data_IF_206953832897
#
_entry.id   IF_206953832897
#
_cell.length_a   1.000
_cell.length_b   1.000
_cell.length_c   1.000
_cell.angle_alpha   90.00
_cell.angle_beta   90.00
_cell.angle_gamma   90.00
#
_symmetry.space_group_name_H-M   'P 1'
#
loop_
_entity.id
_entity.type
_entity.pdbx_description
1 polymer ?
#
# COMPACT_ATOMS: atom_id res chain seq x y z
N UNK A 1 21.12 -6.29 -1.26
CA UNK A 1 20.57 -6.63 -1.81
C UNK A 1 20.55 -5.41 -3.02
N UNK A 2 20.36 -6.16 -4.04
CA UNK A 2 20.54 -4.66 -5.24
C UNK A 2 19.37 -3.88 -5.44
N UNK A 3 19.72 -2.64 -5.49
CA UNK A 3 18.36 -1.44 -6.23
C UNK A 3 18.11 -1.88 -6.90
N UNK A 4 18.40 -2.88 -7.63
CA UNK A 4 17.53 -3.03 -9.01
C UNK A 4 16.55 -4.51 -8.85
N UNK A 5 17.46 -5.16 -7.80
CA UNK A 5 16.51 -6.49 -6.98
C UNK A 5 15.38 -5.73 -6.77
N UNK A 6 15.71 -5.02 -5.61
CA UNK A 6 14.64 -3.88 -4.94
C UNK A 6 13.41 -3.28 -5.79
N UNK A 7 13.39 -2.83 -6.70
CA UNK A 7 13.28 -2.09 -7.92
C UNK A 7 11.93 -3.19 -8.71
N UNK A 8 12.68 -3.90 -8.71
CA UNK A 8 11.63 -5.67 -9.51
C UNK A 8 10.71 -5.90 -8.87
N UNK A 9 10.92 -6.48 -7.43
CA UNK A 9 9.89 -6.82 -6.17
C UNK A 9 8.95 -5.47 -6.27
N UNK A 10 9.07 -4.23 -6.17
CA UNK A 10 8.68 -3.29 -5.94
C UNK A 10 7.47 -3.27 -7.26
N UNK A 11 8.09 -3.14 -8.39
CA UNK A 11 6.96 -3.25 -9.32
C UNK A 11 6.23 -4.62 -9.43
N UNK A 12 6.74 -5.57 -9.40
CA UNK A 12 5.93 -6.85 -9.50
C UNK A 12 4.66 -6.88 -8.88
N UNK A 13 5.27 -6.58 -7.56
CA UNK A 13 4.10 -6.70 -6.31
C UNK A 13 2.85 -5.76 -6.68
N UNK A 14 3.69 -4.44 -7.17
CA UNK A 14 2.82 -3.01 -7.50
C UNK A 14 1.79 -3.61 -8.82
N UNK A 15 2.60 -3.85 -9.80
CA UNK A 15 1.32 -4.77 -10.72
C UNK A 15 0.19 -5.80 -10.33
N UNK A 16 0.76 -7.06 -9.39
CA UNK A 16 -0.33 -7.50 -9.01
C UNK A 16 -1.41 -6.72 -8.25
N UNK A 17 -0.82 -6.01 -7.75
CA UNK A 17 -1.91 -5.19 -7.00
C UNK A 17 -2.72 -4.11 -7.64
N UNK A 18 -1.98 -3.46 -8.88
CA UNK A 18 -3.17 -2.56 -9.26
C UNK A 18 -3.90 -3.65 -10.27
N UNK A 19 -3.42 -5.03 -11.37
CA UNK A 19 -4.16 -5.87 -11.79
C UNK A 19 -5.59 -6.41 -10.66
N UNK A 20 -5.61 -6.68 -9.28
CA UNK A 20 -6.66 -7.19 -8.32
C UNK A 20 -7.76 -5.74 -8.67
N UNK A 21 -6.98 -4.76 -8.59
CA UNK A 21 -7.81 -3.99 -8.70
C UNK A 21 -8.83 -3.08 -9.87
N UNK A 22 -8.13 -3.74 -11.18
CA UNK A 22 -8.94 -3.63 -12.22
C UNK A 22 -10.02 -3.73 -13.14
N UNK A 23 -10.88 -3.00 -13.21
CA UNK A 23 -12.44 -3.43 -13.59
C UNK A 23 -13.34 -3.26 -12.45
N UNK A 24 -12.96 -2.55 -11.38
CA UNK A 24 -13.79 -2.22 -10.31
C UNK A 24 -14.62 -1.67 -10.52
N UNK A 25 -16.26 -1.43 -10.57
CA UNK A 25 -17.08 -0.49 -10.28
C UNK A 25 -17.06 0.04 -8.70
N UNK A 26 -17.50 1.24 -8.45
CA UNK A 26 -17.70 2.12 -7.55
C UNK A 26 -17.96 1.39 -6.23
N UNK A 27 -19.48 0.53 -7.02
CA UNK A 27 -20.41 0.32 -5.68
C UNK A 27 -19.10 -1.57 -5.10
N UNK A 28 -18.95 -1.89 -6.03
CA UNK A 28 -17.69 -3.44 -5.67
C UNK A 28 -16.13 -2.87 -4.76
N UNK A 29 -16.06 -1.16 -5.25
CA UNK A 29 -15.18 -1.02 -4.50
C UNK A 29 -15.26 -0.29 -3.03
N UNK A 30 -16.63 -0.10 -3.17
CA UNK A 30 -17.10 0.66 -1.68
C UNK A 30 -17.82 -0.14 -0.58
N UNK A 31 -18.25 -1.32 -1.40
CA UNK A 31 -18.79 -2.47 -0.79
C UNK A 31 -17.70 -3.13 0.22
N UNK A 32 -17.98 -2.92 1.98
CA UNK A 32 -18.11 -3.83 3.02
C UNK A 32 -17.71 -4.97 2.79
N UNK A 33 -17.04 -5.40 3.20
CA UNK A 33 -16.36 -6.99 3.59
C UNK A 33 -15.28 -7.46 3.05
N UNK A 34 -14.37 -6.78 2.64
CA UNK A 34 -12.78 -7.19 1.82
C UNK A 34 -11.95 -7.72 3.65
N UNK A 35 -12.48 -7.29 4.44
CA UNK A 35 -12.11 -7.68 5.64
C UNK A 35 -13.32 -7.34 6.34
N UNK A 36 -13.57 -7.67 8.04
CA UNK A 36 -14.84 -7.29 8.83
C UNK A 36 -15.04 -5.46 8.91
N UNK A 37 -14.52 -4.83 8.57
CA UNK A 37 -14.39 -3.34 8.72
C UNK A 37 -14.44 -2.78 7.52
N UNK A 38 -13.17 -3.05 6.45
CA UNK A 38 -12.91 -2.59 5.14
C UNK A 38 -13.74 -2.98 3.93
N UNK A 39 -13.43 -1.88 2.80
CA UNK A 39 -14.16 -1.94 1.33
C UNK A 39 -12.52 -2.26 0.92
N UNK A 40 -12.94 -2.45 -0.31
CA UNK A 40 -11.54 -2.35 -1.03
C UNK A 40 -11.19 -1.01 -1.13
N UNK A 41 -11.64 0.04 -1.39
CA UNK A 41 -11.47 1.51 -0.98
C UNK A 41 -10.81 1.61 0.08
N UNK A 42 -11.07 1.40 1.42
CA UNK A 42 -10.61 1.29 2.61
C UNK A 42 -9.38 1.13 2.46
N UNK A 43 -9.66 -0.15 2.21
CA UNK A 43 -7.68 -0.75 2.16
C UNK A 43 -6.96 0.21 1.05
N UNK A 44 -7.42 0.15 -0.06
CA UNK A 44 -5.99 1.44 -1.11
C UNK A 44 -5.91 2.57 -0.08
N UNK A 45 -6.87 3.19 0.20
CA UNK A 45 -6.58 4.61 1.53
C UNK A 45 -5.81 3.91 2.29
N UNK A 46 -5.87 3.08 3.01
CA UNK A 46 -4.66 2.64 4.26
C UNK A 46 -3.47 2.56 3.24
N UNK A 47 -2.83 1.67 2.44
CA UNK A 47 -2.09 1.44 1.49
C UNK A 47 -1.03 2.82 0.80
N UNK A 48 -2.00 3.75 0.69
CA UNK A 48 -1.48 4.77 0.21
C UNK A 48 -0.54 5.71 1.19
N UNK A 49 -1.38 5.67 2.55
CA UNK A 49 -1.30 6.56 3.61
C UNK A 49 0.62 5.90 4.07
N UNK A 50 0.25 4.51 4.01
CA UNK A 50 1.57 4.03 4.50
C UNK A 50 2.72 3.98 3.72
N UNK A 51 2.25 4.15 2.23
CA UNK A 51 3.56 4.41 0.82
C UNK A 51 3.91 5.91 1.04
N UNK A 52 3.26 6.84 1.53
CA UNK A 52 3.18 8.17 1.62
C UNK A 52 4.32 8.59 3.06
N UNK A 53 3.92 7.87 4.22
CA UNK A 53 4.57 7.78 5.27
C UNK A 53 5.80 7.47 5.01
N UNK A 54 6.04 6.14 4.32
CA UNK A 54 7.14 5.57 4.54
C UNK A 54 8.36 6.20 3.39
N UNK A 55 7.94 7.10 2.33
CA UNK A 55 8.41 7.77 1.25
C UNK A 55 8.83 8.80 2.28
N UNK A 56 7.93 9.77 3.33
CA UNK A 56 8.79 10.73 4.05
C UNK A 56 9.69 10.02 4.80
N UNK A 57 9.42 8.72 5.47
CA UNK A 57 10.45 8.46 6.31
C UNK A 57 11.89 8.06 5.96
N UNK A 58 11.88 7.57 4.73
CA UNK A 58 13.35 6.78 3.96
C UNK A 58 13.93 8.19 3.77
N UNK A 59 13.25 9.46 3.14
CA UNK A 59 13.93 10.54 2.94
C UNK A 59 14.46 11.59 4.11
N UNK A 60 13.87 11.39 5.29
CA UNK A 60 14.53 11.63 6.16
C UNK A 60 15.40 10.89 6.79
N UNK A 61 15.55 9.82 6.66
CA UNK A 61 16.72 8.76 7.09
C UNK A 61 18.25 9.30 6.10
N UNK A 62 18.07 9.46 4.57
CA UNK A 62 18.71 9.99 3.93
C UNK A 62 19.26 11.59 3.96
N UNK A 63 18.22 12.45 4.47
CA UNK A 63 18.91 13.52 4.76
C UNK A 63 19.59 13.80 6.18
N UNK A 64 19.35 12.23 7.34
CA UNK A 64 19.85 12.41 8.85
C UNK A 64 19.12 12.93 9.68
N UNK A 65 17.74 13.58 9.64
CA UNK A 65 16.92 13.79 10.07
C UNK A 65 16.11 13.18 11.06
N UNK A 66 15.93 11.94 10.87
CA UNK A 66 15.05 10.96 10.96
C UNK A 66 14.94 10.73 12.38
N UNK A 67 13.88 10.29 13.14
CA UNK A 67 13.89 10.31 15.12
C UNK A 67 13.33 9.11 15.29
N UNK A 68 13.71 8.20 15.64
CA UNK A 68 13.17 6.48 15.61
C UNK A 68 12.04 6.87 16.58
N UNK A 69 11.17 6.44 15.95
CA UNK A 69 9.65 6.41 17.00
C UNK A 69 9.08 4.99 17.46
N UNK A 70 8.87 4.53 18.46
CA UNK A 70 8.16 3.66 18.81
C UNK A 70 6.93 3.37 18.23
N UNK A 71 6.36 3.06 17.58
CA UNK A 71 5.13 2.78 16.95
C UNK A 71 4.79 1.68 17.71
N UNK A 72 3.72 1.43 18.88
CA UNK A 72 2.72 0.74 19.47
C UNK A 72 1.22 0.38 18.47
N UNK A 73 0.92 -0.61 19.40
CA UNK A 73 -0.66 -1.37 17.98
C UNK A 73 -1.32 0.08 18.18
N UNK A 74 -1.26 0.57 19.33
CA UNK A 74 -2.68 1.57 18.97
C UNK A 74 -2.53 2.97 18.23
N UNK A 75 -1.07 3.39 18.05
CA UNK A 75 -0.47 4.51 17.26
C UNK A 75 -0.33 3.78 15.85
N UNK A 76 -0.64 2.63 15.62
CA UNK A 76 -0.68 2.02 14.08
C UNK A 76 -2.76 2.31 13.91
N UNK A 77 -3.03 1.41 14.81
CA UNK A 77 -4.62 1.42 14.70
C UNK A 77 -4.89 2.52 14.22
N UNK A 78 -5.01 3.60 15.26
CA UNK A 78 -5.03 4.89 15.00
C UNK A 78 -4.42 5.90 13.20
N UNK A 79 -3.18 5.17 13.07
CA UNK A 79 -3.02 6.30 11.61
C UNK A 79 -3.60 5.13 10.59
N UNK A 80 -3.72 4.26 11.05
CA UNK A 80 -4.89 3.17 10.42
C UNK A 80 -6.69 3.79 9.45
N UNK A 81 -6.88 3.86 10.71
CA UNK A 81 -8.17 4.76 11.38
C UNK A 81 -7.97 6.00 10.50
N UNK A 82 -7.22 7.22 10.72
CA UNK A 82 -7.20 7.81 9.58
C UNK A 82 -6.81 8.39 8.50
N UNK A 83 -6.20 7.29 8.31
CA UNK A 83 -5.96 6.72 6.29
C UNK A 83 -7.24 6.76 5.68
N UNK A 84 -8.11 5.40 6.46
CA UNK A 84 -9.49 5.76 5.92
C UNK A 84 -9.93 6.81 5.83
N UNK A 85 -10.12 7.68 7.30
CA UNK A 85 -11.07 8.54 7.47
C UNK A 85 -10.75 9.96 6.65
N UNK A 86 -9.82 9.80 6.56
CA UNK A 86 -9.63 11.13 5.82
C UNK A 86 -9.68 10.62 4.27
N UNK A 87 -10.01 9.71 3.76
CA UNK A 87 -10.45 9.27 2.26
C UNK A 87 -11.78 9.09 2.27
N UNK A 88 -13.26 9.43 3.29
CA UNK A 88 -13.99 8.72 3.65
C UNK A 88 -15.35 8.82 2.08
N UNK A 89 -14.75 10.31 2.04
CA UNK A 89 -16.01 11.11 1.01
C UNK A 89 -15.14 10.96 -0.61
N UNK A 90 -13.63 10.36 -0.69
CA UNK A 90 -13.04 10.37 -1.28
C UNK A 90 -14.09 9.01 -2.62
N UNK A 91 -14.05 9.31 -4.14
CA UNK A 91 -14.02 8.28 -5.05
C UNK A 91 -13.26 6.99 -5.22
N UNK A 92 -13.28 6.11 -6.04
CA UNK A 92 -12.22 5.40 -6.03
C UNK A 92 -11.31 5.28 -6.86
N UNK A 93 -11.34 6.33 -7.78
CA UNK A 93 -10.44 7.06 -8.85
C UNK A 93 -9.69 7.96 -8.25
N UNK A 94 -10.10 8.74 -7.57
CA UNK A 94 -8.96 10.02 -6.90
C UNK A 94 -8.20 8.91 -5.50
N UNK A 95 -9.14 7.95 -5.12
CA UNK A 95 -7.86 7.34 -3.92
C UNK A 95 -6.90 6.52 -5.14
N UNK A 96 -7.15 5.98 -6.27
CA UNK A 96 -6.43 5.40 -6.98
C UNK A 96 -5.66 6.38 -7.46
N UNK A 97 -5.55 7.89 -7.78
CA UNK A 97 -4.74 8.58 -8.52
C UNK A 97 -3.50 8.87 -7.10
N UNK A 98 -4.56 9.33 -6.06
CA UNK A 98 -3.06 9.12 -4.74
C UNK A 98 -2.48 7.98 -4.77
N UNK A 99 -2.97 6.91 -4.64
CA UNK A 99 -2.32 5.75 -4.58
C UNK A 99 -1.16 5.66 -5.41
N UNK A 100 -1.28 5.81 -7.21
CA UNK A 100 -0.36 6.28 -8.22
C UNK A 100 0.42 7.18 -7.68
N UNK A 101 0.16 8.46 -7.27
CA UNK A 101 1.19 9.70 -7.32
C UNK A 101 1.97 9.15 -5.64
N UNK A 102 1.40 8.45 -5.11
CA UNK A 102 2.65 7.72 -3.90
C UNK A 102 3.40 6.99 -4.20
N UNK A 103 3.09 5.84 -5.11
CA UNK A 103 4.13 5.01 -5.71
C UNK A 103 5.18 5.57 -6.57
N UNK A 104 4.90 6.75 -7.48
CA UNK A 104 5.79 7.26 -7.96
C UNK A 104 6.59 8.41 -7.21
N UNK A 105 6.48 8.63 -6.41
CA UNK A 105 7.05 8.56 -5.20
C UNK A 105 8.28 7.99 -4.42
N UNK A 106 7.94 7.01 -3.96
CA UNK A 106 8.10 5.30 -3.94
C UNK A 106 9.41 5.07 -4.71
N UNK A 107 9.01 5.05 -5.68
CA UNK A 107 10.11 4.73 -6.93
C UNK A 107 11.11 5.61 -7.19
N UNK A 108 10.99 7.39 -7.35
CA UNK A 108 12.14 7.95 -7.05
C UNK A 108 12.67 8.04 -5.84
N UNK A 109 12.39 8.00 -4.99
CA UNK A 109 13.15 7.26 -3.48
C UNK A 109 14.26 5.86 -3.92
N UNK A 110 13.76 4.94 -4.47
CA UNK A 110 14.35 4.27 -4.25
C UNK A 110 15.52 3.97 -5.44
N UNK A 111 15.16 4.68 -6.37
CA UNK A 111 16.43 5.01 -7.51
C UNK A 111 17.54 5.64 -7.25
N UNK A 112 16.66 6.86 -5.95
CA UNK A 112 18.30 7.37 -4.99
C UNK A 112 19.02 6.90 -4.18
N UNK A 113 18.51 5.75 -4.10
CA UNK A 113 19.24 4.87 -3.10
C UNK A 113 20.56 4.49 -3.75
N UNK A 114 21.74 3.93 -2.66
CA UNK A 114 22.84 3.23 -3.08
C UNK A 114 22.93 2.13 -3.91
N UNK A 115 23.45 1.51 -5.36
CA UNK A 115 23.17 0.21 -5.55
C UNK A 115 23.40 -0.85 -4.91
N UNK A 116 23.93 -0.79 -3.77
CA UNK A 116 23.56 -2.23 -2.55
C UNK A 116 22.87 -1.50 -0.97
N UNK A 117 21.84 -1.51 -0.68
CA UNK A 117 21.06 -1.79 0.04
C UNK A 117 21.04 -2.88 1.65
N UNK A 118 21.79 -2.85 2.97
CA UNK A 118 21.61 -3.41 3.51
C UNK A 118 20.32 -3.97 3.78
N UNK A 119 19.55 -5.14 4.17
CA UNK A 119 18.42 -6.08 4.40
C UNK A 119 18.02 -5.51 5.75
N UNK A 120 19.18 -4.79 6.57
CA UNK A 120 19.02 -4.90 8.46
C UNK A 120 18.65 -3.35 8.11
N UNK A 121 18.94 -2.43 7.42
CA UNK A 121 18.61 -0.98 7.72
C UNK A 121 17.02 -0.75 7.60
N UNK A 122 17.07 0.34 8.59
CA UNK A 122 15.22 0.89 8.68
C UNK A 122 14.86 1.49 7.10
N UNK A 123 15.60 1.82 6.20
CA UNK A 123 14.97 1.78 4.89
C UNK A 123 14.90 0.64 3.89
N UNK A 124 15.40 -0.28 4.04
CA UNK A 124 15.33 -1.54 3.24
C UNK A 124 13.69 -2.00 4.03
N UNK A 125 13.99 -2.32 5.37
CA UNK A 125 12.45 -2.94 6.41
C UNK A 125 11.56 -2.03 6.09
N UNK A 126 11.54 -0.63 5.90
CA UNK A 126 10.15 0.13 5.14
C UNK A 126 10.16 0.05 3.56
N UNK A 127 10.48 0.26 2.98
CA UNK A 127 10.14 -0.13 1.73
C UNK A 127 9.74 -1.89 1.85
N UNK A 128 10.38 -2.80 2.28
CA UNK A 128 9.78 -3.86 2.30
C UNK A 128 8.67 -4.53 2.81
N UNK A 129 8.16 -3.89 3.86
CA UNK A 129 6.95 -4.29 4.86
C UNK A 129 5.96 -3.15 3.88
N UNK A 130 6.27 -1.96 3.24
CA UNK A 130 4.94 -1.26 2.95
C UNK A 130 4.84 -1.19 1.33
N UNK A 131 5.99 -1.53 0.83
CA UNK A 131 5.82 -1.84 -0.40
C UNK A 131 5.15 -3.29 -0.79
N UNK A 132 6.48 -4.31 -1.06
CA UNK A 132 6.22 -5.72 -1.78
C UNK A 132 5.88 -6.50 -0.84
N UNK A 133 5.72 -6.52 0.44
CA UNK A 133 4.52 -7.52 1.32
C UNK A 133 3.71 -7.36 1.76
N UNK A 134 3.48 -5.95 1.85
CA UNK A 134 2.01 -5.40 1.38
C UNK A 134 0.93 -5.19 0.46
N UNK A 135 1.51 -4.90 -0.36
CA UNK A 135 0.67 -5.07 -1.99
C UNK A 135 0.48 -6.45 -2.32
N UNK A 136 1.26 -7.18 -1.57
CA UNK A 136 1.56 -8.63 -1.93
C UNK A 136 -0.12 -9.17 -1.05
N UNK A 137 -0.15 -9.24 -0.14
CA UNK A 137 -0.73 -9.44 1.16
C UNK A 137 -2.11 -9.02 0.86
N UNK A 138 -2.38 -7.69 0.48
CA UNK A 138 -4.02 -7.06 -0.16
C UNK A 138 -3.73 -7.22 -1.26
N UNK A 139 -3.29 -7.36 -2.15
CA UNK A 139 -3.47 -7.96 -3.46
C UNK A 139 -4.16 -9.54 -3.31
N UNK A 140 -3.53 -10.19 -2.50
CA UNK A 140 -4.29 -11.50 -2.12
C UNK A 140 -6.04 -11.71 -1.69
N UNK A 141 -5.84 -10.66 -0.76
CA UNK A 141 -7.25 -10.26 -0.29
C UNK A 141 -7.90 -10.02 -1.07
N UNK A 142 -8.00 -8.77 -2.22
CA UNK A 142 -9.01 -8.45 -2.94
C UNK A 142 -9.42 -9.03 -3.92
N UNK A 143 -8.33 -10.30 -4.21
CA UNK A 143 -8.46 -11.25 -5.11
C UNK A 143 -9.68 -12.07 -5.09
N UNK A 144 -9.05 -12.62 -3.53
CA UNK A 144 -10.00 -13.47 -2.66
C UNK A 144 -11.69 -13.06 -2.83
N UNK A 145 -11.69 -11.98 -2.63
CA UNK A 145 -13.02 -10.79 -2.29
C UNK A 145 -13.97 -11.01 -3.19
N UNK A 146 -13.37 -10.89 -4.71
CA UNK A 146 -13.65 -10.90 -5.46
C UNK A 146 -14.81 -12.17 -6.31
N UNK A 147 -13.42 -13.14 -6.05
CA UNK A 147 -13.75 -14.57 -6.58
C UNK A 147 -15.01 -14.80 -5.81
N UNK A 148 -15.17 -14.98 -4.18
CA UNK A 148 -16.22 -15.12 -3.58
C UNK A 148 -17.53 -14.18 -3.83
N UNK A 149 -17.32 -12.77 -3.82
CA UNK A 149 -18.22 -12.07 -4.81
C UNK A 149 -19.08 -12.48 -6.28
N UNK A 150 -18.50 -13.10 -7.14
CA UNK A 150 -18.32 -13.80 -8.43
C UNK A 150 -19.63 -15.04 -7.89
N UNK A 151 -18.95 -16.15 -7.64
CA UNK A 151 -19.73 -17.20 -6.94
C UNK A 151 -20.99 -17.18 -6.07
N UNK A 152 -21.28 -15.79 -5.48
CA UNK A 152 -22.77 -15.53 -4.96
C UNK A 152 -23.75 -15.30 -5.80
N UNK A 153 -22.87 -14.42 -7.24
CA UNK A 153 -23.74 -14.04 -8.23
C UNK A 153 -24.13 -15.11 -9.17
N UNK A 154 -23.58 -16.53 -9.37
CA UNK A 154 -23.86 -17.30 -10.15
C UNK A 154 -24.43 -18.39 -9.71
N UNK A 155 -24.73 -18.85 -8.56
CA UNK A 155 -25.98 -19.44 -7.56
C UNK A 155 -26.96 -18.69 -7.01
N UNK A 156 -27.40 -17.48 -7.83
CA UNK A 156 -29.02 -16.99 -7.76
C UNK A 156 -29.60 -16.24 -8.97
#
# INVERSE_FOLDING_TARGET
MKKTEIQERVRESHGKLTEALEGLSEEEATRVGLNDNWSIKDALSHISAWEIEAARIITEIQNGTWKPERMNKELIDEFNRQAVENRQEHSMPLVREEFDAAHREMERIIESLPEEVDESTPIYKYIENVTFKHFASHGAQIRKFRDEGMNKRDEG
#
